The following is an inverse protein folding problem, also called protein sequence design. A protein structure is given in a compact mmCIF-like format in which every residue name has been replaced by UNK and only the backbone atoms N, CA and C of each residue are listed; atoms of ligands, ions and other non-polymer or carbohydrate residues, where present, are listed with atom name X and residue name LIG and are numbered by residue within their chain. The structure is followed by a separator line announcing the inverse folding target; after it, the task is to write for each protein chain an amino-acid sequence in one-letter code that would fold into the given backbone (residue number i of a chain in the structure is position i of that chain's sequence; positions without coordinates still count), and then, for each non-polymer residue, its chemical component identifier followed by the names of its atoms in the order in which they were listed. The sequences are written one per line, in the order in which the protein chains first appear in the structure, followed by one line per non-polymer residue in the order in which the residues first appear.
data_IF_423533635724
#
_entry.id   IF_423533635724
#
_cell.length_a   1.000
_cell.length_b   1.000
_cell.length_c   1.000
_cell.angle_alpha   90.00
_cell.angle_beta   90.00
_cell.angle_gamma   90.00
#
_symmetry.space_group_name_H-M   'P 1'
#
loop_
_entity.id
_entity.type
_entity.pdbx_description
1 polymer ?
#
# COMPACT_ATOMS: atom_id res chain seq x y z
N UNK A 1 -0.48 21.68 -24.37
CA UNK A 1 1.05 21.11 -23.95
C UNK A 1 0.63 20.76 -22.86
N UNK A 2 0.74 21.36 -21.92
CA UNK A 2 0.16 20.73 -19.86
C UNK A 2 -0.20 20.12 -19.86
N UNK A 3 -1.72 20.62 -20.48
CA UNK A 3 -2.73 19.89 -20.00
C UNK A 3 -2.49 18.26 -20.37
N UNK A 4 -1.90 18.25 -21.62
CA UNK A 4 -1.59 16.79 -22.06
C UNK A 4 -0.73 16.02 -21.04
N UNK A 5 0.30 16.53 -20.30
CA UNK A 5 1.12 15.73 -19.54
C UNK A 5 0.10 15.76 -18.10
N UNK A 6 -0.52 16.49 -17.84
CA UNK A 6 -1.46 16.19 -17.01
C UNK A 6 -2.58 15.28 -16.88
N UNK A 7 -3.13 15.31 -18.13
CA UNK A 7 -4.29 13.94 -18.24
C UNK A 7 -3.58 12.93 -18.83
N UNK A 8 -2.19 12.60 -19.11
CA UNK A 8 -1.65 11.62 -18.91
C UNK A 8 -1.01 10.89 -17.58
N UNK A 9 -0.31 11.97 -16.46
CA UNK A 9 -0.67 11.87 -15.20
C UNK A 9 -1.94 11.14 -13.97
N UNK A 10 -2.91 11.83 -14.74
CA UNK A 10 -4.29 11.65 -14.27
C UNK A 10 -4.04 10.00 -14.67
N UNK A 11 -4.46 9.66 -15.97
CA UNK A 11 -4.55 8.02 -16.33
C UNK A 11 -3.45 7.05 -15.45
N UNK A 12 -2.35 7.45 -15.90
CA UNK A 12 -1.48 6.43 -15.46
C UNK A 12 -1.66 6.13 -13.95
N UNK A 13 -1.84 7.44 -12.62
CA UNK A 13 -2.22 7.02 -11.82
C UNK A 13 -3.45 6.43 -11.30
N UNK A 14 -4.96 6.35 -12.30
CA UNK A 14 -5.93 4.90 -12.29
C UNK A 14 -5.47 4.31 -12.34
N UNK A 15 -4.15 3.79 -13.22
CA UNK A 15 -3.80 2.21 -13.47
C UNK A 15 -3.50 1.77 -12.35
N UNK A 16 -2.70 2.20 -11.86
CA UNK A 16 -1.81 2.13 -10.54
C UNK A 16 -2.50 2.09 -9.18
N UNK A 17 -3.67 3.09 -9.14
CA UNK A 17 -4.52 3.64 -8.05
C UNK A 17 -4.95 2.36 -6.91
N UNK A 18 -4.69 2.36 -5.78
CA UNK A 18 -5.58 1.75 -4.52
C UNK A 18 -6.68 1.18 -4.71
N UNK A 19 -7.57 2.00 -5.10
CA UNK A 19 -9.13 2.01 -5.48
C UNK A 19 -9.16 0.52 -6.53
N UNK A 20 -7.92 0.83 -7.53
CA UNK A 20 -8.36 -0.84 -8.13
C UNK A 20 -8.47 -2.18 -7.30
N UNK A 21 -8.02 -2.53 -5.83
CA UNK A 21 -7.85 -3.43 -4.66
C UNK A 21 -9.62 -3.92 -4.57
N UNK A 22 -10.55 -2.06 -4.43
CA UNK A 22 -11.77 -2.59 -4.00
C UNK A 22 -12.67 -2.85 -5.40
N UNK A 23 -11.79 -2.67 -6.35
CA UNK A 23 -12.70 -3.21 -7.92
C UNK A 23 -12.38 -4.76 -8.21
N UNK A 24 -11.24 -5.21 -7.38
CA UNK A 24 -11.31 -6.64 -7.69
C UNK A 24 -10.35 -6.99 -8.98
N UNK A 25 -9.96 -5.32 -9.72
CA UNK A 25 -9.18 -5.36 -11.09
C UNK A 25 -7.81 -6.25 -10.68
N UNK A 26 -7.07 -6.72 -11.28
CA UNK A 26 -5.88 -7.67 -11.00
C UNK A 26 -4.72 -6.22 -12.02
N UNK A 27 -3.99 -5.91 -11.14
CA UNK A 27 -2.62 -5.48 -11.75
C UNK A 27 -1.16 -6.47 -11.97
N UNK A 28 -1.19 -6.42 -13.19
CA UNK A 28 0.30 -7.26 -13.80
C UNK A 28 1.34 -6.12 -13.83
N UNK A 29 2.80 -6.64 -13.99
CA UNK A 29 3.59 -6.03 -14.68
C UNK A 29 3.65 -5.39 -15.65
N UNK A 30 2.66 -5.80 -16.53
CA UNK A 30 2.28 -5.33 -17.79
C UNK A 30 1.53 -4.06 -18.00
N UNK A 31 0.37 -3.89 -17.00
CA UNK A 31 -0.38 -3.11 -16.77
C UNK A 31 0.44 -1.87 -16.39
N UNK A 32 2.02 -2.15 -15.20
CA UNK A 32 3.10 -0.95 -15.03
C UNK A 32 3.37 -0.34 -16.33
N UNK A 33 3.99 -1.20 -17.01
CA UNK A 33 4.62 -1.24 -18.03
C UNK A 33 4.13 -0.13 -18.83
N UNK A 34 2.82 -0.44 -19.75
CA UNK A 34 1.62 0.39 -20.36
C UNK A 34 1.39 1.77 -19.62
N UNK A 35 1.20 1.60 -18.30
CA UNK A 35 1.07 3.01 -17.82
C UNK A 35 2.42 3.98 -17.82
N UNK A 36 3.67 3.25 -17.86
CA UNK A 36 4.65 3.87 -18.05
C UNK A 36 5.25 4.39 -19.54
N UNK A 37 4.82 3.67 -20.25
CA UNK A 37 4.81 3.80 -22.09
C UNK A 37 3.90 4.79 -21.99
N UNK A 38 2.85 5.13 -21.59
CA UNK A 38 1.77 6.03 -22.00
C UNK A 38 2.74 7.57 -21.57
N UNK A 39 3.33 7.44 -20.28
CA UNK A 39 4.01 8.95 -19.80
C UNK A 39 5.22 8.86 -21.05
N UNK A 40 5.63 8.18 -21.13
CA UNK A 40 7.05 7.97 -22.46
C UNK A 40 6.58 8.77 -23.33
N UNK A 41 5.41 8.16 -23.88
CA UNK A 41 4.80 8.78 -25.12
C UNK A 41 4.26 10.41 -24.98
N UNK A 42 3.77 10.38 -24.00
CA UNK A 42 3.48 11.53 -23.44
C UNK A 42 4.84 13.01 -23.72
N UNK A 43 5.44 12.49 -22.77
CA UNK A 43 6.84 13.11 -22.85
C UNK A 43 7.31 13.35 -24.59
N UNK A 44 7.35 12.29 -24.97
CA UNK A 44 7.81 12.17 -26.44
C UNK A 44 7.11 13.38 -27.48
N UNK A 45 5.46 13.38 -27.21
CA UNK A 45 4.65 14.59 -27.90
C UNK A 45 5.30 15.98 -27.55
N UNK A 46 5.86 16.28 -26.38
CA UNK A 46 5.86 17.36 -25.39
C UNK A 46 7.26 18.00 -26.14
N UNK A 47 8.34 16.95 -26.08
CA UNK A 47 9.81 16.97 -26.44
C UNK A 47 10.05 16.04 -27.33
N UNK A 48 10.16 16.13 -28.51
CA UNK A 48 10.19 15.26 -29.66
C UNK A 48 11.55 15.15 -30.20
N UNK A 49 12.60 16.28 -29.63
CA UNK A 49 14.24 15.87 -29.64
C UNK A 49 14.52 15.34 -28.08
N UNK A 50 13.77 14.80 -27.37
CA UNK A 50 14.24 14.26 -26.15
C UNK A 50 14.72 15.05 -25.39
N UNK A 51 14.42 14.71 -23.97
CA UNK A 51 14.88 15.15 -23.02
C UNK A 51 16.24 15.12 -22.51
N UNK A 52 17.17 16.44 -22.04
CA UNK A 52 18.65 16.04 -21.71
C UNK A 52 19.20 14.99 -21.26
N UNK A 53 20.29 14.28 -21.52
CA UNK A 53 20.52 13.52 -20.28
C UNK A 53 20.73 14.02 -18.80
N UNK A 54 20.67 14.56 -18.82
CA UNK A 54 20.93 15.15 -17.11
C UNK A 54 19.36 15.41 -16.06
N UNK A 55 18.94 15.23 -17.10
CA UNK A 55 17.47 15.42 -16.93
C UNK A 55 16.91 13.99 -15.92
N UNK A 56 16.07 14.50 -14.75
CA UNK A 56 15.67 13.73 -13.62
C UNK A 56 14.98 12.90 -14.31
N UNK A 57 13.54 13.40 -15.27
CA UNK A 57 12.56 12.14 -15.90
C UNK A 57 13.39 11.58 -16.37
N UNK A 58 13.88 11.72 -17.47
CA UNK A 58 15.00 10.91 -18.23
C UNK A 58 15.71 9.91 -17.61
N UNK A 59 16.16 10.11 -16.09
CA UNK A 59 17.38 9.07 -15.50
C UNK A 59 16.08 7.96 -15.05
N UNK A 60 14.89 8.29 -14.18
CA UNK A 60 13.76 7.88 -13.88
C UNK A 60 13.41 6.86 -14.74
N UNK A 61 12.94 6.86 -16.46
CA UNK A 61 12.99 6.43 -17.01
C UNK A 61 13.25 5.16 -17.13
N UNK A 62 15.03 5.75 -17.69
CA UNK A 62 16.03 4.74 -17.72
C UNK A 62 16.48 3.82 -16.50
N UNK A 63 15.86 4.27 -15.27
CA UNK A 63 16.63 3.49 -14.49
C UNK A 63 17.61 3.78 -13.97
N UNK A 64 18.36 5.20 -14.40
CA UNK A 64 19.65 5.48 -13.92
C UNK A 64 20.03 6.16 -12.91
N UNK A 65 18.88 6.96 -12.39
CA UNK A 65 18.89 8.02 -11.00
C UNK A 65 19.77 6.97 -10.00
N UNK A 66 20.68 8.73 -9.57
CA UNK A 66 21.07 8.38 -8.31
C UNK A 66 19.98 8.82 -7.38
N UNK A 67 19.51 7.57 -6.53
CA UNK A 67 18.98 8.32 -5.01
C UNK A 67 19.55 8.04 -3.87
N UNK A 68 20.73 8.60 -3.84
CA UNK A 68 21.86 8.40 -2.72
C UNK A 68 21.72 10.02 -1.72
N UNK A 69 21.18 9.59 -0.58
CA UNK A 69 20.61 11.05 0.02
C UNK A 69 19.38 11.46 0.15
N UNK A 70 18.44 10.56 -1.25
CA UNK A 70 16.81 11.42 -1.06
C UNK A 70 16.30 10.38 -0.25
N UNK A 71 14.91 10.91 -0.06
CA UNK A 71 14.21 10.20 0.43
C UNK A 71 13.34 8.93 -0.41
N UNK A 72 13.74 9.00 -1.61
CA UNK A 72 13.16 7.98 -2.35
C UNK A 72 13.99 7.04 -2.22
N UNK A 73 15.11 7.14 -1.77
CA UNK A 73 16.01 5.61 -1.53
C UNK A 73 15.57 4.99 -0.53
N UNK A 74 15.04 5.96 0.25
CA UNK A 74 13.48 4.52 1.62
C UNK A 74 12.84 3.68 0.75
N UNK A 75 12.10 4.32 -0.08
CA UNK A 75 11.43 3.82 -0.92
C UNK A 75 10.74 2.48 -1.68
N UNK A 76 12.52 2.48 -2.63
CA UNK A 76 13.21 1.85 -3.24
C UNK A 76 13.89 0.53 -2.66
N UNK A 77 13.16 -0.88 -2.46
CA UNK A 77 13.80 -1.70 -1.84
C UNK A 77 14.49 -2.85 -3.29
N UNK A 78 15.48 -2.79 -3.04
CA UNK A 78 16.18 -3.92 -4.16
C UNK A 78 15.56 -5.17 -4.02
N UNK A 79 15.29 -6.10 -5.09
CA UNK A 79 14.78 -7.24 -5.12
C UNK A 79 15.44 -8.54 -3.95
N UNK A 80 16.86 -8.32 -4.03
CA UNK A 80 17.54 -9.24 -2.59
C UNK A 80 17.07 -8.71 -1.79
N UNK A 81 16.98 -7.77 -1.39
CA UNK A 81 16.53 -7.40 0.54
C UNK A 81 15.39 -7.00 0.74
N UNK A 82 14.29 -7.27 -0.19
CA UNK A 82 12.50 -7.20 -0.32
C UNK A 82 12.53 -8.84 0.42
N UNK A 83 11.59 -8.75 1.74
CA UNK A 83 10.68 -9.19 2.21
C UNK A 83 9.52 -9.50 2.44
N UNK A 84 8.83 -10.15 2.33
CA UNK A 84 7.35 -10.03 2.52
C UNK A 84 6.70 -10.92 3.36
N UNK A 85 6.40 -10.51 4.12
CA UNK A 85 5.02 -11.28 5.19
C UNK A 85 4.02 -11.27 5.22
N UNK A 86 3.71 -12.16 5.58
CA UNK A 86 2.09 -12.79 5.73
C UNK A 86 1.50 -13.32 7.47
N UNK A 87 0.67 -12.52 7.68
CA UNK A 87 0.54 -13.12 9.20
C UNK A 87 1.74 -13.18 10.29
N UNK A 88 2.71 -12.84 10.25
CA UNK A 88 3.71 -12.60 11.36
C UNK A 88 4.94 -13.54 10.93
N UNK A 89 4.73 -14.26 9.78
CA UNK A 89 5.75 -15.52 9.09
C UNK A 89 6.49 -14.41 7.65
N UNK A 90 7.47 -14.68 7.65
CA UNK A 90 7.90 -14.63 6.21
C UNK A 90 7.78 -15.59 5.01
N UNK A 91 7.55 -15.05 4.02
CA UNK A 91 7.29 -15.42 2.92
C UNK A 91 8.61 -15.81 2.12
N UNK A 92 9.33 -16.70 2.34
CA UNK A 92 10.31 -17.43 1.37
C UNK A 92 10.43 -17.62 -0.10
N UNK A 93 11.31 -16.49 -0.65
CA UNK A 93 11.49 -17.09 -1.98
C UNK A 93 11.41 -18.66 -2.58
N UNK A 94 10.98 -19.11 -3.57
CA UNK A 94 10.47 -20.16 -3.58
C UNK A 94 9.56 -21.50 -2.92
N UNK A 95 8.81 -21.05 -1.96
CA UNK A 95 8.01 -21.38 -1.59
C UNK A 95 6.26 -21.02 -2.07
N UNK A 96 5.73 -21.84 -1.99
CA UNK A 96 4.31 -21.68 -2.71
C UNK A 96 3.35 -20.73 -1.66
N UNK A 97 2.84 -19.86 -1.83
CA UNK A 97 1.35 -19.64 -1.35
C UNK A 97 0.66 -20.25 -0.68
N UNK A 98 0.23 -21.65 -0.96
CA UNK A 98 -0.76 -22.83 -0.18
C UNK A 98 -0.03 -22.85 1.01
N UNK A 99 1.21 -23.03 1.08
CA UNK A 99 2.00 -23.55 2.47
C UNK A 99 1.50 -22.67 3.39
N UNK A 100 1.46 -21.27 3.13
CA UNK A 100 1.30 -20.08 4.08
C UNK A 100 -0.37 -20.18 4.49
N UNK A 101 -0.85 -19.96 3.65
CA UNK A 101 -2.80 -19.63 3.45
C UNK A 101 -3.30 -21.11 3.50
N UNK A 102 -2.76 -22.31 3.31
CA UNK A 102 -3.70 -23.31 3.05
C UNK A 102 -4.60 -23.77 1.35
N UNK A 103 -5.35 -24.81 1.47
CA UNK A 103 -6.07 -24.92 0.09
C UNK A 103 -7.44 -24.12 0.10
N UNK A 104 -7.56 -22.67 0.47
CA UNK A 104 -8.66 -21.99 0.27
C UNK A 104 -8.69 -20.90 -1.03
N UNK A 105 -9.26 -21.28 -1.85
CA UNK A 105 -9.47 -20.47 -3.13
C UNK A 105 -9.98 -19.28 -2.99
N UNK A 106 -10.76 -19.14 -1.79
CA UNK A 106 -11.76 -17.40 -1.75
C UNK A 106 -11.06 -16.58 -0.57
N UNK A 107 -9.52 -16.31 -0.73
CA UNK A 107 -8.91 -15.81 0.35
C UNK A 107 -8.27 -14.51 -0.26
N UNK A 108 -8.60 -13.87 0.07
CA UNK A 108 -7.71 -12.20 0.59
C UNK A 108 -6.49 -11.97 1.10
N UNK A 109 -5.70 -12.00 0.92
CA UNK A 109 -4.22 -11.79 1.19
C UNK A 109 -3.70 -10.48 1.13
N UNK A 110 -3.55 -10.20 2.59
CA UNK A 110 -2.49 -8.96 2.17
C UNK A 110 -1.20 -8.96 3.08
N UNK A 111 0.13 -8.64 2.31
CA UNK A 111 1.19 -9.26 2.31
C UNK A 111 2.13 -7.94 2.61
N UNK A 112 2.82 -7.38 3.88
CA UNK A 112 3.70 -6.42 3.87
C UNK A 112 5.22 -6.57 3.18
N UNK A 113 5.38 -5.62 2.63
CA UNK A 113 6.70 -5.43 2.11
C UNK A 113 7.75 -5.13 2.83
N UNK A 114 8.69 -5.19 3.18
CA UNK A 114 9.76 -4.69 4.18
C UNK A 114 11.18 -5.01 3.94
N UNK A 115 11.99 -3.89 4.03
CA UNK A 115 13.65 -4.28 4.00
C UNK A 115 14.30 -5.36 5.08
N UNK A 116 15.12 -6.59 4.24
CA UNK A 116 15.79 -7.30 5.27
C UNK A 116 16.77 -6.57 6.16
N UNK A 117 16.48 -7.57 7.60
CA UNK A 117 16.83 -7.00 8.50
C UNK A 117 16.10 -5.49 9.44
N UNK A 118 15.01 -5.26 8.80
CA UNK A 118 13.89 -4.40 9.57
C UNK A 118 13.02 -5.09 10.88
N UNK A 119 13.44 -6.31 10.80
CA UNK A 119 12.12 -7.63 12.10
C UNK A 119 11.11 -7.84 11.15
N UNK A 120 10.22 -8.03 12.28
CA UNK A 120 8.89 -8.12 12.08
C UNK A 120 7.85 -6.91 11.78
N UNK A 121 7.14 -7.08 10.83
CA UNK A 121 6.64 -6.15 10.47
C UNK A 121 5.53 -5.55 11.70
N UNK A 122 5.34 -4.21 12.00
CA UNK A 122 4.45 -3.65 13.06
C UNK A 122 3.25 -4.42 12.73
N UNK A 123 2.03 -5.10 13.48
CA UNK A 123 0.86 -5.22 13.29
C UNK A 123 -0.03 -4.22 12.96
N UNK A 124 -0.80 -4.61 11.99
CA UNK A 124 -1.75 -3.51 11.53
C UNK A 124 -2.44 -3.47 13.04
N UNK A 125 -2.93 -2.31 13.21
CA UNK A 125 -4.21 -1.88 14.51
C UNK A 125 -5.27 -2.53 13.56
N UNK A 126 -6.06 -3.40 14.31
CA UNK A 126 -7.03 -4.35 14.06
C UNK A 126 -8.30 -3.65 13.82
N UNK A 127 -8.00 -2.51 14.40
CA UNK A 127 -8.95 -1.44 14.58
C UNK A 127 -8.81 -0.01 14.12
N UNK A 128 -9.77 0.57 12.92
CA UNK A 128 -9.59 1.97 12.57
C UNK A 128 -10.01 3.03 13.86
N UNK A 129 -9.48 4.26 13.56
CA UNK A 129 -9.35 5.32 15.11
C UNK A 129 -10.67 5.56 15.24
N UNK A 130 -11.49 5.46 14.35
CA UNK A 130 -13.03 5.88 14.50
C UNK A 130 -13.84 4.38 15.05
N UNK A 131 -13.73 3.12 15.09
CA UNK A 131 -14.08 1.98 15.38
C UNK A 131 -13.65 1.98 16.85
N UNK A 132 -12.34 2.51 16.96
CA UNK A 132 -11.73 2.55 18.49
C UNK A 132 -12.52 3.90 19.66
N UNK A 133 -13.05 5.12 19.08
CA UNK A 133 -13.61 5.58 19.71
C UNK A 133 -15.02 4.94 19.43
N UNK A 134 -15.69 4.26 18.71
CA UNK A 134 -17.12 4.17 18.83
C UNK A 134 -17.41 2.77 20.40
N UNK A 135 -16.34 1.97 20.14
CA UNK A 135 -15.91 0.93 21.40
C UNK A 135 -15.67 1.71 22.63
N UNK A 136 -14.81 2.59 22.19
CA UNK A 136 -14.60 3.15 23.86
C UNK A 136 -16.03 3.89 24.18
N UNK A 137 -16.29 5.23 23.53
CA UNK A 137 -18.16 5.16 24.11
C UNK A 137 -18.67 4.53 24.46
N UNK A 138 -19.01 3.31 23.72
CA UNK A 138 -20.17 2.17 24.38
C UNK A 138 -19.89 1.42 25.28
N UNK A 139 -18.64 1.22 25.43
CA UNK A 139 -17.77 0.77 26.92
C UNK A 139 -18.52 1.52 27.57
N UNK A 140 -18.12 3.17 28.19
CA UNK A 140 -18.23 4.42 28.57
C UNK A 140 -19.95 4.36 29.10
N UNK A 141 -20.87 4.02 28.01
CA UNK A 141 -22.32 4.41 28.34
C UNK A 141 -22.47 2.67 28.92
N UNK A 142 -21.85 1.78 28.88
CA UNK A 142 -22.31 0.29 29.59
C UNK A 142 -21.98 0.64 30.98
N UNK A 143 -20.63 0.94 31.23
CA UNK A 143 -20.22 1.32 32.66
C UNK A 143 -21.36 1.86 33.41
N UNK A 144 -21.78 3.05 33.11
CA UNK A 144 -22.43 4.12 33.44
C UNK A 144 -23.85 3.41 34.05
N UNK A 145 -24.48 2.63 33.23
CA UNK A 145 -25.29 1.58 33.47
C UNK A 145 -25.62 0.56 34.15
N UNK A 146 -24.57 0.48 34.20
CA UNK A 146 -24.06 -0.89 35.47
C UNK A 146 -24.15 -0.32 36.85
N UNK A 147 -23.12 1.08 37.19
CA UNK A 147 -23.05 2.17 37.86
C UNK A 147 -24.55 2.51 38.52
N UNK A 148 -25.69 2.62 37.67
CA UNK A 148 -27.09 3.50 37.97
C UNK A 148 -27.68 1.86 38.52
N UNK A 149 -27.72 0.06 37.64
CA UNK A 149 -27.96 -0.40 38.30
C UNK A 149 -27.96 -1.41 39.63
N UNK A 150 -26.29 -1.15 39.90
CA UNK A 150 -25.64 -1.51 40.86
C UNK A 150 -26.32 -0.70 42.20
N UNK A 151 -26.33 0.72 41.96
CA UNK A 151 -27.35 1.01 42.89
C UNK A 151 -28.73 1.30 43.52
N UNK A 152 -29.32 0.77 41.97
CA UNK A 152 -30.78 0.49 42.01
C UNK A 152 -31.41 -0.69 42.86
N UNK A 153 -30.05 -1.81 42.59
CA UNK A 153 -29.94 -3.28 43.61
C UNK A 153 -29.39 -2.24 44.98
N UNK A 154 -28.79 -1.95 45.49
CA UNK A 154 -28.65 -1.30 46.46
C UNK A 154 -30.00 -0.66 47.49
N UNK A 155 -30.54 0.01 46.45
CA UNK A 155 -31.84 0.64 47.47
C UNK A 155 -32.71 -0.06 47.48
N UNK A 156 -32.96 -1.24 47.07
CA UNK A 156 -34.19 -2.46 47.44
C UNK A 156 -33.88 -3.72 48.51
N UNK A 157 -32.28 -3.40 48.72
CA UNK A 157 -32.03 -4.48 49.86
C UNK A 157 -31.92 -3.63 51.47
#
# INVERSE_FOLDING_TARGET
MQEVLKKTIEEARTMVSKKLVQQEKLVTQKTVQEALDILRGAVTIVYPMGLPPHDIIRQEFENTEDLSGTQASLEVIDMQLAQLWFSGKELLPGMKLKDYVGMNEKTKIIVKLQKRGGGRPAREPLMSEEERKQLMLHAYRRQEQLKVSEASILLIK
#
